data_IF_025890330786
#
_entry.id   IF_025890330786
#
_cell.length_a   1.000
_cell.length_b   1.000
_cell.length_c   1.000
_cell.angle_alpha   90.00
_cell.angle_beta   90.00
_cell.angle_gamma   90.00
#
_symmetry.space_group_name_H-M   'P 1'
#
loop_
_entity.id
_entity.type
_entity.pdbx_description
1 polymer ?
#
# COMPACT_ATOMS: atom_id res chain seq x y z
N UNK A 1 11.50 17.30 12.30
CA UNK A 1 11.83 15.95 12.82
C UNK A 1 11.58 14.82 11.68
N UNK A 2 12.15 13.81 11.47
CA UNK A 2 11.77 12.33 10.84
C UNK A 2 11.06 11.58 11.23
N UNK A 3 10.25 10.94 10.66
CA UNK A 3 9.73 9.51 11.06
C UNK A 3 10.15 8.69 11.55
N UNK A 4 10.44 8.20 12.84
CA UNK A 4 11.40 7.06 13.33
C UNK A 4 11.60 5.42 12.57
N UNK A 5 10.29 5.43 11.19
CA UNK A 5 10.46 4.03 10.59
C UNK A 5 9.78 3.07 11.79
N UNK A 6 9.03 3.56 12.83
CA UNK A 6 8.22 2.39 13.35
C UNK A 6 7.17 3.32 14.39
N UNK A 7 6.17 2.75 14.49
CA UNK A 7 4.91 2.46 15.30
C UNK A 7 5.53 3.18 16.83
N UNK A 8 4.93 4.76 17.37
CA UNK A 8 5.23 5.25 18.75
C UNK A 8 4.14 4.73 19.01
N UNK A 9 3.78 4.22 20.55
CA UNK A 9 3.07 3.94 21.35
C UNK A 9 3.34 4.01 22.90
N UNK A 10 2.82 3.67 23.87
CA UNK A 10 2.80 3.53 25.05
C UNK A 10 3.91 2.52 25.47
N UNK A 11 4.92 2.81 26.41
CA UNK A 11 5.82 2.03 26.39
C UNK A 11 7.11 2.77 25.85
N UNK A 12 6.92 3.46 24.51
CA UNK A 12 7.94 4.05 24.55
C UNK A 12 8.98 4.84 25.45
N UNK A 13 10.46 4.58 25.20
CA UNK A 13 11.70 4.47 25.96
C UNK A 13 12.70 5.58 25.63
N UNK A 14 12.28 6.16 24.22
CA UNK A 14 13.12 7.11 23.63
C UNK A 14 12.68 8.38 24.14
N UNK A 15 13.26 9.12 24.82
CA UNK A 15 13.37 10.30 25.83
C UNK A 15 13.34 11.61 24.89
N UNK A 16 14.13 11.72 24.12
CA UNK A 16 14.12 12.93 23.07
C UNK A 16 12.73 12.97 22.23
N UNK A 17 12.69 11.51 21.52
CA UNK A 17 11.32 11.23 20.38
C UNK A 17 10.26 12.07 21.81
N UNK A 18 9.82 11.09 22.76
CA UNK A 18 8.86 11.09 23.38
C UNK A 18 8.66 12.73 24.00
N UNK A 19 9.63 13.85 24.43
CA UNK A 19 9.79 15.15 24.52
C UNK A 19 9.37 16.06 23.26
N UNK A 20 9.43 15.24 22.25
CA UNK A 20 8.97 15.87 21.16
C UNK A 20 7.80 16.18 20.72
N UNK A 21 7.33 14.50 20.98
CA UNK A 21 6.02 14.35 20.64
C UNK A 21 5.44 15.29 21.72
N UNK A 22 6.02 15.58 22.94
CA UNK A 22 4.88 15.99 23.90
C UNK A 22 4.49 17.59 23.66
N UNK A 23 5.96 17.91 23.41
CA UNK A 23 6.05 19.87 22.43
C UNK A 23 4.67 19.61 21.81
N UNK A 24 4.86 18.82 20.89
CA UNK A 24 3.97 18.90 19.69
C UNK A 24 2.32 19.36 19.71
N UNK A 25 2.08 18.05 21.05
CA UNK A 25 0.57 17.80 21.40
C UNK A 25 0.43 19.24 22.10
N UNK A 26 1.03 19.52 22.96
CA UNK A 26 1.22 20.96 23.56
C UNK A 26 0.90 22.00 22.84
N UNK A 27 1.34 21.96 21.45
CA UNK A 27 1.51 23.34 20.79
C UNK A 27 -0.16 22.91 20.01
N UNK A 28 -0.72 21.84 19.19
CA UNK A 28 -1.17 21.39 18.34
C UNK A 28 -2.70 21.53 18.79
N UNK A 29 -2.64 21.16 20.38
CA UNK A 29 -4.31 20.95 21.20
C UNK A 29 -4.59 22.30 21.69
N UNK A 30 -3.94 23.25 21.69
CA UNK A 30 -3.50 24.24 22.71
C UNK A 30 -4.44 24.07 23.93
N UNK A 31 -3.86 22.89 24.67
CA UNK A 31 -3.81 22.83 25.94
C UNK A 31 -3.82 24.00 27.02
N UNK A 32 -4.99 24.30 28.26
CA UNK A 32 -4.46 24.64 28.94
C UNK A 32 -3.36 24.32 30.13
N UNK A 33 -2.71 25.43 30.25
CA UNK A 33 -1.28 24.81 31.44
C UNK A 33 -1.59 23.71 32.53
N UNK A 34 -3.06 23.65 33.04
CA UNK A 34 -2.97 22.54 33.73
C UNK A 34 -3.70 21.10 33.13
N UNK A 35 -3.52 21.35 31.73
CA UNK A 35 -3.99 19.83 30.71
C UNK A 35 -2.47 19.53 29.82
N UNK A 36 -1.31 20.48 30.02
CA UNK A 36 -0.46 20.60 29.12
C UNK A 36 0.59 18.77 29.88
N UNK A 37 0.74 18.31 28.68
CA UNK A 37 1.63 17.46 29.09
C UNK A 37 3.39 17.68 29.18
N UNK A 38 3.52 16.99 30.35
CA UNK A 38 5.27 17.57 31.13
C UNK A 38 6.04 17.12 30.34
N UNK A 39 7.00 18.03 29.45
CA UNK A 39 7.91 17.51 28.42
C UNK A 39 9.00 17.15 29.15
N UNK A 40 9.23 17.47 30.52
CA UNK A 40 10.59 16.67 30.75
C UNK A 40 10.47 14.94 31.34
N UNK A 41 9.38 15.12 31.50
CA UNK A 41 8.87 13.16 31.65
C UNK A 41 9.22 12.61 30.41
N UNK A 42 10.29 11.93 30.40
CA UNK A 42 11.04 11.20 29.65
C UNK A 42 9.73 9.89 28.57
N UNK A 43 9.08 9.42 29.97
CA UNK A 43 7.95 8.20 29.22
C UNK A 43 6.58 8.70 28.46
N UNK A 44 6.20 7.70 27.27
CA UNK A 44 5.07 7.98 26.98
C UNK A 44 3.84 7.15 27.65
N UNK A 45 3.49 7.68 28.29
CA UNK A 45 2.44 7.21 29.57
C UNK A 45 0.96 7.17 29.28
N UNK A 46 0.26 6.68 29.77
CA UNK A 46 -1.37 6.70 29.39
C UNK A 46 -1.59 8.22 29.07
N UNK A 47 -1.25 9.22 29.89
CA UNK A 47 -1.53 10.70 29.54
C UNK A 47 -1.39 11.05 28.06
N UNK A 48 -0.37 10.56 27.46
CA UNK A 48 0.48 11.33 26.19
C UNK A 48 -0.67 10.36 25.30
N UNK A 49 -0.41 8.93 25.84
CA UNK A 49 -1.94 8.12 24.85
C UNK A 49 -3.25 8.58 24.90
N UNK A 50 -3.48 9.34 25.80
CA UNK A 50 -4.98 10.47 25.98
C UNK A 50 -4.89 11.13 24.85
N UNK A 51 -4.02 11.93 24.84
CA UNK A 51 -3.66 13.47 24.24
C UNK A 51 -3.27 13.05 22.78
N UNK A 52 -2.44 12.15 22.32
CA UNK A 52 -2.97 11.48 21.29
C UNK A 52 -3.91 10.93 20.48
N UNK A 53 -4.57 9.84 21.24
CA UNK A 53 -6.31 10.11 21.02
C UNK A 53 -7.16 11.23 20.50
N UNK A 54 -6.72 12.26 21.51
CA UNK A 54 -7.44 13.36 21.16
C UNK A 54 -7.00 14.61 19.69
N UNK A 55 -5.80 14.41 19.84
CA UNK A 55 -5.33 15.13 18.55
C UNK A 55 -5.91 14.17 17.30
N UNK A 56 -5.74 12.63 17.39
CA UNK A 56 -5.97 12.24 16.01
C UNK A 56 -7.75 12.25 15.96
N UNK A 57 -8.76 12.73 16.99
CA UNK A 57 -10.43 12.59 16.66
C UNK A 57 -10.41 13.95 16.19
N UNK A 58 -8.99 15.20 16.72
CA UNK A 58 -9.62 17.11 15.96
C UNK A 58 -8.48 16.99 14.29
N UNK A 59 -7.87 16.20 13.72
CA UNK A 59 -6.61 16.48 12.81
C UNK A 59 -7.38 15.41 12.10
N UNK A 60 -6.85 15.74 10.69
CA UNK A 60 -6.94 14.99 9.66
C UNK A 60 -5.32 14.52 9.45
N UNK A 61 -5.67 13.68 8.45
CA UNK A 61 -3.76 13.62 7.75
C UNK A 61 -4.10 14.79 6.28
N UNK A 62 -2.75 14.90 5.40
CA UNK A 62 -2.90 15.96 4.77
C UNK A 62 -3.85 15.45 2.97
N UNK A 63 -4.54 14.57 3.35
CA UNK A 63 -5.41 14.51 1.90
C UNK A 63 -7.02 14.46 2.72
N UNK A 64 -6.94 15.34 3.84
CA UNK A 64 -8.36 15.31 4.51
C UNK A 64 -9.08 14.15 5.58
N UNK A 65 -8.28 13.61 5.11
CA UNK A 65 -9.05 12.08 5.66
C UNK A 65 -8.53 11.75 7.86
N UNK A 66 -9.65 11.19 8.00
CA UNK A 66 -9.74 11.18 9.32
C UNK A 66 -8.50 10.33 9.76
N UNK A 67 -7.67 10.80 11.03
CA UNK A 67 -6.69 9.59 11.54
C UNK A 67 -7.94 8.62 12.22
N UNK A 68 -6.73 7.20 12.28
CA UNK A 68 -7.38 6.32 13.30
C UNK A 68 -6.54 6.57 14.64
N UNK A 69 -7.87 6.46 15.72
CA UNK A 69 -8.53 7.06 17.05
C UNK A 69 -7.83 5.94 17.71
N UNK A 70 -6.37 5.54 17.42
CA UNK A 70 -5.94 4.71 18.29
C UNK A 70 -4.74 5.07 19.87
N UNK A 71 -4.52 5.85 19.63
CA UNK A 71 -3.70 6.62 20.62
C UNK A 71 -1.86 6.19 20.33
N UNK A 72 -2.18 5.35 18.80
CA UNK A 72 -0.27 5.10 18.30
C UNK A 72 0.27 6.02 17.27
N UNK A 73 1.40 6.72 17.66
CA UNK A 73 1.56 7.34 16.30
C UNK A 73 2.31 6.68 15.18
N UNK A 74 1.79 6.05 14.48
CA UNK A 74 2.26 6.00 12.65
C UNK A 74 2.72 7.05 11.97
N UNK A 75 2.94 6.82 10.81
CA UNK A 75 3.18 8.27 9.60
C UNK A 75 2.05 9.22 9.69
N UNK A 76 1.03 8.73 9.17
CA UNK A 76 -0.06 9.73 9.14
C UNK A 76 -0.60 10.23 10.32
N UNK A 77 -0.06 10.33 11.74
CA UNK A 77 -0.36 10.93 12.53
C UNK A 77 0.80 11.33 12.63
N UNK A 78 2.21 10.88 12.48
CA UNK A 78 3.16 11.80 12.88
C UNK A 78 2.95 13.33 11.71
N UNK A 79 3.09 13.02 10.65
CA UNK A 79 3.11 13.71 8.88
C UNK A 79 2.16 14.79 10.25
N UNK A 80 0.87 14.58 10.19
CA UNK A 80 -0.02 16.02 10.79
C UNK A 80 0.67 16.69 12.10
N UNK A 81 0.96 15.47 12.98
CA UNK A 81 1.55 16.21 14.19
C UNK A 81 2.99 17.25 13.92
N UNK A 82 3.83 16.75 13.23
CA UNK A 82 5.04 17.30 12.71
C UNK A 82 5.18 18.32 11.63
N UNK A 83 4.19 18.37 10.72
CA UNK A 83 3.59 19.15 9.77
C UNK A 83 4.43 18.79 8.38
N UNK A 84 5.52 17.76 8.07
CA UNK A 84 6.27 17.45 7.31
C UNK A 84 6.09 16.79 6.07
N UNK A 85 6.49 17.58 5.21
CA UNK A 85 5.71 17.10 3.93
C UNK A 85 5.83 15.60 3.17
N UNK A 86 4.78 15.94 2.65
CA UNK A 86 4.34 14.33 1.82
C UNK A 86 5.91 14.37 0.87
N UNK A 87 6.53 12.75 1.55
CA UNK A 87 7.56 12.17 0.50
C UNK A 87 6.27 11.58 -0.60
N UNK A 88 6.77 11.82 -1.41
CA UNK A 88 5.71 11.45 -2.58
C UNK A 88 6.95 10.62 -3.77
N UNK A 89 7.10 9.26 -3.83
CA UNK A 89 7.44 8.63 -5.10
C UNK A 89 6.55 8.04 -6.35
N UNK A 90 7.15 8.89 -6.85
CA UNK A 90 6.51 8.22 -8.47
C UNK A 90 7.42 7.52 -9.37
N UNK A 91 8.30 7.56 -8.89
CA UNK A 91 9.59 6.67 -10.04
C UNK A 91 9.63 5.04 -9.26
N UNK A 92 9.43 4.23 -10.15
CA UNK A 92 9.85 2.53 -10.05
C UNK A 92 11.18 2.77 -10.15
N UNK A 93 11.76 1.96 -9.36
CA UNK A 93 13.20 1.58 -8.65
C UNK A 93 13.96 1.15 -10.14
N UNK A 94 12.94 0.25 -11.19
CA UNK A 94 13.83 -0.66 -11.64
C UNK A 94 13.67 -0.74 -13.42
N UNK A 95 14.04 -0.42 -14.73
CA UNK A 95 13.33 -0.36 -15.90
C UNK A 95 12.48 -1.12 -16.19
N UNK A 96 12.29 -2.23 -15.97
CA UNK A 96 11.38 -3.46 -15.84
C UNK A 96 10.25 -3.20 -15.16
N UNK A 97 10.15 -2.17 -13.88
CA UNK A 97 8.86 -2.06 -13.11
C UNK A 97 8.32 -0.81 -13.65
N UNK A 98 9.59 0.19 -14.89
CA UNK A 98 8.52 1.22 -15.42
C UNK A 98 7.62 0.86 -16.61
N UNK A 99 8.32 -0.24 -17.30
CA UNK A 99 7.74 -0.64 -18.14
C UNK A 99 6.79 -1.44 -17.69
N UNK A 100 6.76 -2.42 -16.73
CA UNK A 100 5.28 -2.98 -16.34
C UNK A 100 4.06 -2.09 -16.00
N UNK A 101 4.26 -0.83 -14.99
CA UNK A 101 3.40 0.78 -14.80
C UNK A 101 2.72 1.33 -16.14
N UNK A 102 3.79 1.45 -17.41
CA UNK A 102 3.57 1.45 -18.65
C UNK A 102 2.31 0.54 -19.46
N UNK A 103 3.09 -0.59 -18.96
CA UNK A 103 1.50 -1.50 -19.68
C UNK A 103 0.10 -1.87 -19.10
N UNK A 104 0.73 -1.54 -17.70
CA UNK A 104 -0.54 -1.32 -16.60
C UNK A 104 -1.34 -0.39 -17.19
N UNK A 105 -1.02 1.04 -17.01
CA UNK A 105 -1.14 2.38 -17.83
C UNK A 105 -2.31 2.01 -18.95
N UNK A 106 -1.42 1.56 -19.79
CA UNK A 106 -1.96 1.04 -21.43
C UNK A 106 -3.42 0.29 -21.45
N UNK A 107 -3.23 -0.63 -20.51
CA UNK A 107 -4.56 -1.52 -20.34
C UNK A 107 -5.46 -0.90 -19.78
N UNK A 108 -5.39 0.14 -18.70
CA UNK A 108 -6.55 1.36 -18.05
C UNK A 108 -6.44 2.17 -18.82
N UNK A 109 -6.28 2.65 -20.37
CA UNK A 109 -6.22 3.75 -21.51
C UNK A 109 -7.02 3.02 -22.36
N UNK A 110 -6.68 1.74 -22.65
CA UNK A 110 -7.90 0.60 -23.53
C UNK A 110 -9.69 1.14 -22.92
N UNK A 111 -9.28 1.36 -22.09
CA UNK A 111 -10.57 1.16 -20.98
C UNK A 111 -11.10 -0.61 -20.77
N UNK A 112 -10.30 -1.48 -20.37
CA UNK A 112 -10.33 -2.93 -20.61
C UNK A 112 -11.96 -3.07 -19.46
N UNK A 113 -12.87 -3.37 -20.07
CA UNK A 113 -13.78 -4.00 -19.04
C UNK A 113 -14.17 -6.00 -19.59
N UNK A 114 -15.06 -6.64 -18.87
CA UNK A 114 -15.32 -7.68 -18.72
C UNK A 114 -16.66 -7.33 -19.65
N UNK A 115 -16.93 -8.56 -20.70
CA UNK A 115 -18.14 -8.52 -21.54
C UNK A 115 -18.64 -10.32 -21.60
N UNK A 116 -19.62 -10.16 -21.55
CA UNK A 116 -20.64 -9.54 -20.75
C UNK A 116 -20.12 -9.10 -19.30
N UNK A 117 -20.40 -8.02 -18.89
CA UNK A 117 -20.35 -7.20 -17.52
C UNK A 117 -20.25 -8.27 -16.66
N UNK A 118 -19.54 -8.38 -15.51
CA UNK A 118 -19.71 -9.70 -14.64
C UNK A 118 -19.30 -10.89 -14.40
N UNK A 119 -18.46 -11.65 -15.64
CA UNK A 119 -18.76 -12.50 -16.14
C UNK A 119 -17.68 -13.09 -16.08
N UNK A 120 -16.03 -12.23 -15.48
CA UNK A 120 -14.74 -12.61 -15.81
C UNK A 120 -14.51 -12.74 -17.10
N UNK A 121 -15.08 -12.35 -18.25
CA UNK A 121 -14.92 -12.79 -19.59
C UNK A 121 -14.62 -11.22 -20.47
N UNK A 122 -14.11 -11.83 -21.42
CA UNK A 122 -13.32 -10.19 -22.68
C UNK A 122 -12.58 -10.50 -23.28
N UNK A 123 -12.77 -10.05 -24.16
CA UNK A 123 -11.19 -10.20 -25.11
C UNK A 123 -9.88 -10.08 -24.50
N UNK A 124 -9.66 -9.26 -24.14
CA UNK A 124 -8.65 -8.78 -22.97
C UNK A 124 -8.38 -9.99 -21.69
N UNK A 125 -9.59 -9.78 -21.75
CA UNK A 125 -9.53 -10.72 -20.10
C UNK A 125 -9.10 -12.09 -20.39
N UNK A 126 -9.88 -12.84 -21.48
CA UNK A 126 -9.57 -14.40 -21.61
C UNK A 126 -8.03 -14.28 -22.37
N UNK A 127 -7.09 -13.22 -22.56
CA UNK A 127 -6.28 -13.88 -23.25
C UNK A 127 -5.28 -13.22 -21.67
N UNK A 128 -5.65 -12.12 -20.90
CA UNK A 128 -4.67 -12.88 -19.76
C UNK A 128 -4.78 -13.45 -18.80
N UNK A 129 -5.90 -14.33 -19.27
CA UNK A 129 -5.89 -15.87 -18.11
C UNK A 129 -5.48 -17.00 -18.80
N UNK A 130 -5.55 -17.34 -20.19
CA UNK A 130 -4.60 -17.95 -20.94
C UNK A 130 -3.26 -17.36 -20.88
N UNK A 131 -2.59 -16.54 -20.78
CA UNK A 131 -1.31 -16.07 -20.69
C UNK A 131 -0.80 -16.51 -19.24
N UNK A 132 -1.38 -16.44 -18.37
CA UNK A 132 -1.19 -16.90 -16.78
C UNK A 132 -1.19 -18.36 -16.60
N UNK A 133 -2.05 -18.84 -17.88
CA UNK A 133 -2.46 -20.33 -17.70
C UNK A 133 -3.27 -20.83 -17.06
N UNK A 134 -4.52 -19.89 -16.72
CA UNK A 134 -5.31 -20.16 -15.95
C UNK A 134 -6.69 -20.16 -16.84
N UNK A 135 -7.85 -21.15 -16.42
CA UNK A 135 -9.15 -21.59 -16.99
C UNK A 135 -9.71 -19.91 -17.15
N UNK A 136 -10.88 -19.73 -18.46
CA UNK A 136 -11.10 -18.94 -18.70
C UNK A 136 -12.61 -18.66 -17.65
N UNK A 137 -13.36 -17.17 -17.11
CA UNK A 137 -14.12 -16.67 -16.41
C UNK A 137 -13.79 -16.90 -14.67
N UNK A 138 -12.73 -17.29 -14.98
CA UNK A 138 -12.14 -17.02 -13.15
C UNK A 138 -11.53 -15.52 -13.08
N UNK A 139 -11.49 -15.06 -11.72
CA UNK A 139 -11.28 -13.97 -11.06
C UNK A 139 -9.99 -13.61 -11.92
N UNK A 140 -9.37 -12.47 -12.06
CA UNK A 140 -8.37 -12.18 -13.29
C UNK A 140 -7.56 -11.08 -12.92
N UNK A 141 -7.76 -10.98 -11.46
CA UNK A 141 -6.80 -10.09 -10.94
C UNK A 141 -4.83 -9.69 -10.94
N UNK A 142 -4.79 -11.08 -10.50
CA UNK A 142 -3.27 -11.19 -10.80
C UNK A 142 -2.62 -11.76 -12.09
N UNK A 143 -3.68 -12.35 -13.11
CA UNK A 143 -3.46 -12.93 -14.41
C UNK A 143 -3.16 -11.41 -15.39
N UNK A 144 -3.48 -10.49 -14.86
CA UNK A 144 -3.59 -8.55 -15.45
C UNK A 144 -2.11 -8.29 -15.27
N UNK A 145 -1.75 -8.80 -13.56
CA UNK A 145 -0.52 -8.46 -13.06
C UNK A 145 1.03 -9.01 -14.06
N UNK A 146 1.00 -10.65 -14.11
CA UNK A 146 1.37 -11.29 -15.20
C UNK A 146 1.57 -10.93 -16.26
N UNK A 147 0.25 -10.46 -17.28
CA UNK A 147 0.35 -9.57 -18.51
C UNK A 147 1.30 -8.79 -18.69
N UNK A 148 1.01 -7.73 -17.35
CA UNK A 148 1.68 -6.41 -17.51
C UNK A 148 3.26 -7.14 -17.43
N UNK A 149 3.30 -7.84 -16.69
CA UNK A 149 5.00 -8.63 -16.48
C UNK A 149 5.17 -9.00 -17.61
N UNK A 150 4.77 -9.42 -18.58
CA UNK A 150 5.07 -10.42 -19.56
C UNK A 150 5.18 -9.44 -20.82
N UNK A 151 4.47 -9.07 -20.87
CA UNK A 151 4.53 -7.72 -21.85
C UNK A 151 5.45 -6.73 -21.38
N UNK A 152 6.44 -6.16 -20.46
CA UNK A 152 7.03 -5.40 -20.26
C UNK A 152 8.47 -6.10 -20.43
N UNK A 153 8.89 -7.58 -20.22
CA UNK A 153 9.93 -7.96 -20.45
C UNK A 153 10.37 -8.54 -21.98
N UNK A 154 9.35 -9.10 -22.87
CA UNK A 154 9.12 -9.05 -24.12
C UNK A 154 9.74 -7.33 -24.56
N UNK A 155 9.22 -6.62 -24.72
CA UNK A 155 9.56 -5.00 -25.03
C UNK A 155 11.05 -4.51 -24.19
N UNK A 156 11.82 -5.44 -23.54
CA UNK A 156 12.98 -5.51 -22.79
C UNK A 156 13.79 -6.24 -23.60
N UNK A 157 13.01 -6.99 -23.95
CA UNK A 157 13.72 -8.61 -24.58
C UNK A 157 14.57 -8.93 -23.27
N UNK A 158 13.66 -9.57 -22.40
CA UNK A 158 13.94 -10.29 -20.77
C UNK A 158 13.40 -11.42 -20.55
N UNK A 159 13.61 -12.18 -19.56
CA UNK A 159 12.77 -13.58 -19.23
C UNK A 159 11.96 -12.78 -18.36
N UNK A 160 10.61 -12.99 -18.09
CA UNK A 160 9.72 -12.49 -17.30
C UNK A 160 9.97 -13.07 -15.99
N UNK A 161 10.38 -12.39 -15.24
CA UNK A 161 10.88 -12.67 -13.50
C UNK A 161 9.24 -13.12 -12.83
N UNK A 162 8.49 -12.52 -12.86
CA UNK A 162 6.72 -12.72 -12.29
C UNK A 162 6.71 -14.38 -12.69
N UNK A 163 6.33 -14.68 -11.58
CA UNK A 163 6.09 -16.38 -11.31
C UNK A 163 5.07 -16.21 -12.19
N UNK A 164 4.61 -17.38 -13.09
CA UNK A 164 3.50 -17.26 -13.99
C UNK A 164 2.47 -18.14 -13.11
N UNK A 165 1.25 -17.56 -12.38
CA UNK A 165 0.08 -17.72 -12.13
C UNK A 165 -1.09 -17.12 -12.29
N UNK A 166 -1.86 -17.24 -11.91
CA UNK A 166 -3.14 -16.22 -11.91
C UNK A 166 -3.95 -16.04 -9.83
N UNK A 167 -3.15 -16.99 -9.32
CA UNK A 167 -3.99 -16.80 -8.08
C UNK A 167 -2.90 -15.95 -7.24
N UNK A 168 -3.83 -15.14 -6.39
CA UNK A 168 -2.83 -13.88 -5.88
C UNK A 168 -1.89 -14.54 -4.52
N UNK A 169 -2.34 -15.57 -3.50
CA UNK A 169 -1.51 -16.65 -2.68
C UNK A 169 -0.61 -17.33 -3.40
N UNK A 170 -0.80 -17.75 -4.47
CA UNK A 170 0.24 -18.53 -5.02
C UNK A 170 1.48 -17.59 -5.26
N UNK A 171 1.02 -16.60 -6.32
CA UNK A 171 2.18 -15.44 -6.55
C UNK A 171 2.64 -15.02 -5.06
N UNK A 172 2.20 -14.61 -4.05
CA UNK A 172 2.86 -14.73 -2.50
C UNK A 172 3.93 -15.88 -2.29
N UNK A 173 3.29 -16.74 -2.26
CA UNK A 173 3.90 -18.10 -1.41
C UNK A 173 4.81 -18.69 -2.37
N UNK A 174 5.09 -18.76 -3.80
CA UNK A 174 6.02 -18.47 -5.06
C UNK A 174 7.18 -18.00 -4.60
N UNK A 175 6.61 -16.44 -4.39
CA UNK A 175 7.52 -15.37 -4.39
C UNK A 175 8.99 -15.95 -3.08
N UNK A 176 8.00 -16.04 -1.66
CA UNK A 176 9.00 -16.50 -0.99
C UNK A 176 9.90 -17.57 -0.83
N UNK A 177 9.54 -18.38 -1.97
CA UNK A 177 9.98 -19.70 -2.29
C UNK A 177 11.08 -19.68 -3.24
N UNK A 178 10.89 -18.57 -4.13
CA UNK A 178 12.20 -18.12 -4.73
C UNK A 178 13.07 -16.56 -4.60
N UNK A 179 12.91 -16.83 -3.38
CA UNK A 179 13.46 -16.11 -2.34
C UNK A 179 13.63 -14.41 -3.15
N UNK A 180 12.20 -14.05 -3.73
CA UNK A 180 11.75 -12.94 -4.32
C UNK A 180 11.47 -11.81 -3.03
N UNK A 181 11.93 -10.17 -2.85
CA UNK A 181 11.53 -9.56 -1.47
C UNK A 181 10.43 -9.90 -1.54
N UNK A 182 10.05 -9.74 -0.12
CA UNK A 182 8.54 -9.49 0.14
C UNK A 182 8.27 -8.82 1.58
N UNK A 183 7.44 -7.51 1.36
CA UNK A 183 7.18 -6.86 2.63
C UNK A 183 6.25 -7.63 3.34
N UNK A 184 6.07 -7.58 4.56
CA UNK A 184 4.63 -8.40 5.40
C UNK A 184 3.83 -7.23 5.78
N UNK A 185 2.41 -7.31 5.77
CA UNK A 185 1.30 -5.66 6.19
C UNK A 185 2.18 -5.55 7.46
N UNK A 186 2.95 -6.54 8.74
CA UNK A 186 3.01 -6.14 9.85
C UNK A 186 4.09 -5.20 9.47
N UNK A 187 5.18 -5.75 8.69
CA UNK A 187 6.02 -4.37 8.46
C UNK A 187 6.27 -3.06 7.18
N UNK A 188 4.94 -3.34 6.42
CA UNK A 188 4.34 -2.08 6.09
C UNK A 188 3.70 -1.15 6.99
N UNK A 189 3.27 -1.76 7.79
CA UNK A 189 2.49 -0.89 8.92
C UNK A 189 3.49 -0.48 9.43
N UNK A 190 4.28 -0.70 10.33
CA UNK A 190 5.79 -0.83 11.16
C UNK A 190 6.20 0.75 10.44
N UNK A 191 6.70 0.23 8.98
CA UNK A 191 7.73 0.94 8.27
C UNK A 191 7.00 1.22 6.86
N UNK A 192 6.31 1.70 6.34
CA UNK A 192 5.60 2.07 5.35
C UNK A 192 6.52 2.95 3.94
N UNK A 193 7.75 3.57 4.72
CA UNK A 193 9.01 3.79 3.58
C UNK A 193 9.24 2.74 3.08
N UNK A 194 9.01 1.58 3.11
CA UNK A 194 9.58 0.26 2.54
C UNK A 194 8.67 0.10 1.13
N UNK A 195 7.22 0.45 1.45
CA UNK A 195 6.85 0.56 0.20
C UNK A 195 7.34 0.96 -1.16
N UNK A 196 7.38 0.48 -2.38
CA UNK A 196 8.10 1.22 -3.36
C UNK A 196 7.23 1.11 -4.48
N UNK A 197 7.59 2.26 -5.54
CA UNK A 197 6.15 2.37 -7.26
C UNK A 197 7.05 1.13 -7.92
N UNK A 198 5.73 0.49 -8.11
CA UNK A 198 5.99 -1.63 -8.91
C UNK A 198 6.16 -1.92 -8.61
N UNK A 199 6.12 -2.31 -6.75
CA UNK A 199 5.70 -3.53 -6.39
C UNK A 199 4.43 -3.65 -6.39
N UNK A 200 4.06 -5.14 -6.11
CA UNK A 200 2.77 -5.91 -6.62
C UNK A 200 2.30 -6.18 -5.23
N UNK A 201 1.10 -5.29 -4.67
CA UNK A 201 0.57 -5.66 -3.40
C UNK A 201 -0.75 -7.12 -3.66
N UNK A 202 -0.61 -7.74 -2.47
CA UNK A 202 -1.21 -8.99 -2.18
C UNK A 202 -2.50 -8.85 -0.94
N UNK A 203 -2.72 -9.12 -0.90
CA UNK A 203 -4.91 -8.96 -0.08
C UNK A 203 -5.13 -10.32 -0.40
N UNK A 204 -5.32 -10.97 1.02
CA UNK A 204 -5.71 -12.56 1.53
C UNK A 204 -6.97 -11.97 2.11
N UNK A 205 -8.34 -12.86 1.63
CA UNK A 205 -9.05 -13.21 2.08
C UNK A 205 -10.17 -14.78 2.73
N UNK A 206 -8.41 -15.43 2.95
CA UNK A 206 -9.54 -16.40 2.82
C UNK A 206 -9.78 -17.41 2.07
N UNK A 207 -9.87 -18.84 2.33
CA UNK A 207 -10.18 -19.72 1.09
C UNK A 207 -9.52 -19.49 0.42
N UNK A 208 -8.32 -19.33 -0.13
CA UNK A 208 -7.68 -19.20 -1.24
C UNK A 208 -8.29 -17.63 -2.31
N UNK A 209 -8.89 -17.30 -1.95
CA UNK A 209 -9.39 -16.15 -2.13
C UNK A 209 -8.23 -14.38 -2.05
N UNK A 210 -8.26 -14.18 -3.16
CA UNK A 210 -6.87 -12.86 -2.86
C UNK A 210 -7.39 -11.80 -3.64
N UNK A 211 -6.72 -10.52 -3.82
CA UNK A 211 -6.73 -9.58 -4.54
C UNK A 211 -5.29 -8.70 -4.62
N UNK A 212 -5.19 -8.60 -6.40
CA UNK A 212 -3.74 -7.52 -6.33
C UNK A 212 -3.65 -6.41 -7.35
N UNK A 213 -2.93 -5.90 -7.32
CA UNK A 213 -2.53 -5.29 -8.52
C UNK A 213 -0.83 -4.16 -8.18
N UNK A 214 -0.60 -3.53 -9.18
CA UNK A 214 0.62 -2.68 -9.26
C UNK A 214 0.49 -1.32 -8.72
N UNK A 215 1.65 -0.92 -7.92
CA UNK A 215 1.51 0.31 -6.98
C UNK A 215 2.52 1.08 -7.76
N UNK A 216 1.31 2.63 -8.24
CA UNK A 216 2.35 3.30 -9.25
C UNK A 216 2.79 4.91 -8.63
N UNK A 217 2.27 5.02 -7.60
CA UNK A 217 2.61 5.65 -6.80
C UNK A 217 2.60 5.79 -5.32
N UNK A 218 3.21 6.27 -4.13
CA UNK A 218 3.23 6.41 -2.74
C UNK A 218 3.33 7.79 -2.05
N UNK A 219 2.64 7.99 -1.34
CA UNK A 219 2.37 9.57 -0.77
C UNK A 219 1.82 9.05 0.33
N UNK A 220 2.56 9.44 1.83
CA UNK A 220 2.17 9.81 2.61
C UNK A 220 0.92 8.29 3.36
N UNK A 221 1.76 6.98 3.23
CA UNK A 221 1.13 6.00 3.60
C UNK A 221 -0.55 5.80 2.94
N UNK A 222 -0.25 6.45 2.09
CA UNK A 222 -1.21 6.12 0.58
C UNK A 222 -0.62 5.21 -0.64
N UNK A 223 -0.88 4.52 -1.49
CA UNK A 223 -0.79 4.48 -2.62
C UNK A 223 -1.46 4.46 -3.64
N UNK A 224 -0.90 4.85 -4.69
CA UNK A 224 -2.11 4.86 -6.28
C UNK A 224 -1.87 3.58 -6.58
N UNK A 225 -2.63 2.53 -6.98
CA UNK A 225 -2.68 1.16 -8.19
C UNK A 225 -3.07 1.43 -9.08
N UNK A 226 -2.47 0.74 -10.30
CA UNK A 226 -3.53 -0.29 -10.88
C UNK A 226 -3.99 -1.32 -11.16
N UNK A 227 -5.47 -2.19 -11.11
CA UNK A 227 -5.49 -3.47 -10.70
C UNK A 227 -6.53 -3.57 -11.95
N UNK A 228 -6.37 -4.56 -11.81
CA UNK A 228 -7.58 -5.50 -12.99
C UNK A 228 -8.38 -6.24 -12.48
N UNK A 229 -9.91 -6.63 -12.86
CA UNK A 229 -10.86 -7.22 -12.00
C UNK A 229 -10.96 -6.52 -10.61
N UNK A 230 -11.42 -5.51 -10.63
CA UNK A 230 -11.78 -4.50 -9.69
C UNK A 230 -13.17 -3.46 -10.38
N UNK A 231 -13.24 -2.51 -9.72
CA UNK A 231 -14.09 -1.46 -10.12
C UNK A 231 -14.01 0.02 -9.52
N UNK A 232 -14.71 1.13 -9.73
CA UNK A 232 -14.48 1.98 -9.13
C UNK A 232 -14.45 2.36 -7.16
N UNK A 233 -15.76 1.22 -6.61
CA UNK A 233 -15.51 0.95 -5.65
C UNK A 233 -14.95 0.17 -4.56
N UNK A 234 -13.53 0.23 -5.41
CA UNK A 234 -12.49 -1.03 -4.81
C UNK A 234 -13.75 -2.73 -4.81
N UNK A 235 -14.60 -2.62 -5.53
CA UNK A 235 -14.61 -4.16 -5.66
C UNK A 235 -14.24 -5.02 -6.29
N UNK A 236 -14.09 -6.55 -5.67
CA UNK A 236 -13.16 -7.39 -6.03
C UNK A 236 -13.67 -8.13 -6.88
N UNK A 237 -14.61 -8.10 -7.25
CA UNK A 237 -15.49 -9.19 -8.96
C UNK A 237 -16.07 -8.26 -9.86
N UNK A 238 -15.61 -8.25 -10.64
CA UNK A 238 -16.32 -7.73 -12.06
C UNK A 238 -15.67 -5.76 -11.85
N UNK A 239 -15.29 -6.10 -13.44
CA UNK A 239 -15.29 -4.55 -13.93
C UNK A 239 -14.40 -4.55 -14.74
N UNK A 240 -13.26 -4.22 -14.76
CA UNK A 240 -12.10 -4.02 -15.39
C UNK A 240 -10.72 -3.72 -15.04
N UNK A 241 -10.10 -2.79 -15.78
CA UNK A 241 -8.85 -2.13 -14.83
C UNK A 241 -9.29 -0.67 -14.71
N UNK A 242 -8.66 -0.61 -13.24
CA UNK A 242 -8.52 0.71 -12.83
C UNK A 242 -7.66 1.00 -12.37
N UNK A 243 -7.17 2.39 -11.92
CA UNK A 243 -6.55 3.21 -11.19
C UNK A 243 -7.37 3.72 -9.75
N UNK A 244 -6.40 2.83 -8.49
CA UNK A 244 -7.05 3.13 -7.43
C UNK A 244 -6.47 3.83 -6.19
N UNK A 245 -6.99 4.40 -5.15
CA UNK A 245 -6.37 4.75 -4.05
C UNK A 245 -6.49 3.97 -2.95
N UNK A 246 -5.35 3.67 -2.27
CA UNK A 246 -5.55 2.81 -1.15
C UNK A 246 -4.46 3.45 0.17
N UNK A 247 -5.00 2.59 1.27
CA UNK A 247 -4.00 3.23 3.09
C UNK A 247 -3.22 2.07 2.34
N UNK A 248 -1.71 1.88 2.86
CA UNK A 248 -1.05 0.97 3.17
C UNK A 248 -1.03 0.28 4.11
N UNK A 249 -1.87 0.00 4.98
CA UNK A 249 -2.45 -0.72 6.04
C UNK A 249 -3.93 -1.33 5.31
N UNK A 250 -4.76 -1.14 4.55
CA UNK A 250 -5.27 -1.84 4.37
C UNK A 250 -4.95 -3.30 3.52
N UNK A 251 -4.09 -3.19 3.03
CA UNK A 251 -3.28 -4.12 2.39
C UNK A 251 -2.74 -5.38 3.62
N UNK A 252 -3.55 -6.22 3.76
CA UNK A 252 -3.31 -7.03 4.66
C UNK A 252 -2.70 -8.67 4.78
N UNK A 253 -1.83 -8.75 3.30
CA UNK A 253 -1.29 -9.91 3.39
C UNK A 253 0.71 -9.12 3.29
N UNK A 254 0.67 -8.22 2.11
CA UNK A 254 1.41 -7.67 2.04
C UNK A 254 1.91 -7.37 0.77
N UNK A 255 3.24 -6.63 0.35
CA UNK A 255 4.01 -6.63 -1.13
C UNK A 255 4.81 -7.49 -1.36
N UNK A 256 5.16 -7.51 -2.70
CA UNK A 256 6.62 -8.55 -3.40
C UNK A 256 6.93 -7.61 -4.61
N UNK A 257 8.36 -7.67 -4.26
CA UNK A 257 9.21 -6.80 -4.68
C UNK A 257 10.47 -7.20 -5.82
N UNK A 258 10.37 -6.97 -7.47
CA UNK A 258 10.48 -6.96 -8.45
C UNK A 258 12.03 -5.88 -8.71
N UNK A 259 12.70 -5.15 -7.58
CA UNK A 259 13.26 -4.47 -7.83
C UNK A 259 14.48 -4.62 -8.63
N UNK A 260 15.43 -5.72 -8.11
CA UNK A 260 16.26 -6.68 -8.46
C UNK A 260 16.40 -7.27 -9.84
N UNK A 261 15.20 -6.78 -10.86
CA UNK A 261 15.46 -7.56 -11.68
C UNK A 261 15.44 -6.27 -13.18
#
# INVERSE_FOLDING_TARGET
MNYPNRIIKLGETDAELVKAIKVQLNQKLVLASSQALDTQNPNFGTSTKQMVKLFQSRFTDHEGNPLKIDGEIGLLTWNALFETAADRQKQAASALLKQVIAMATVEKKKNVREHPKNSNRGKEVDAYLQRAGAGLGLSWCCAFVYWCFDEAAKKLQKTNPMIKTAGCLAHWNGAGKKGIARITAAQAQANPQLIKVGMVFIMDYGKGLGHTGIVIEVSDGWITTIEGNTDASLSREGGGVYQLKRKINSINKGFIDYSSF
#
